data_IF_013315427209
#
_entry.id   IF_013315427209
#
_cell.length_a   1.000
_cell.length_b   1.000
_cell.length_c   1.000
_cell.angle_alpha   90.00
_cell.angle_beta   90.00
_cell.angle_gamma   90.00
#
_symmetry.space_group_name_H-M   'P 1'
#
loop_
_entity.id
_entity.type
_entity.pdbx_description
1 polymer ?
#
# COMPACT_ATOMS: atom_id res chain seq x y z
N UNK A 1 -8.72 -11.19 22.03
CA UNK A 1 -8.93 -11.20 20.86
C UNK A 1 -7.54 -10.84 20.36
N UNK A 2 -6.29 -10.71 20.39
CA UNK A 2 -5.17 -10.38 19.18
C UNK A 2 -5.41 -9.23 18.05
N UNK A 3 -6.32 -8.20 18.30
CA UNK A 3 -6.41 -7.85 16.57
C UNK A 3 -5.24 -7.54 15.56
N UNK A 4 -5.85 -8.26 14.22
CA UNK A 4 -4.73 -7.56 12.97
C UNK A 4 -4.74 -6.10 13.09
N UNK A 5 -3.67 -6.09 12.50
CA UNK A 5 -3.50 -4.57 12.36
C UNK A 5 -4.04 -4.15 10.57
N UNK A 6 -4.42 -4.99 10.16
CA UNK A 6 -4.69 -5.06 8.69
C UNK A 6 -5.44 -6.10 8.33
N UNK A 7 -6.55 -5.69 6.88
CA UNK A 7 -6.96 -6.63 5.81
C UNK A 7 -5.65 -7.71 5.52
N UNK A 8 -6.32 -9.09 5.38
CA UNK A 8 -5.56 -10.15 4.94
C UNK A 8 -6.12 -11.18 4.17
N UNK A 9 -5.39 -11.06 3.27
CA UNK A 9 -6.40 -11.98 2.01
C UNK A 9 -6.45 -13.50 2.50
N UNK A 10 -6.76 -14.02 1.58
CA UNK A 10 -7.14 -16.05 1.49
C UNK A 10 -6.52 -16.49 0.78
N UNK A 11 -6.04 -17.48 0.14
CA UNK A 11 -5.77 -18.04 -1.35
C UNK A 11 -7.19 -18.08 -2.67
N UNK A 12 -6.62 -17.87 -3.90
CA UNK A 12 -7.86 -18.09 -4.50
C UNK A 12 -7.73 -19.57 -5.17
N UNK A 13 -8.86 -19.70 -5.71
CA UNK A 13 -9.19 -21.93 -5.67
C UNK A 13 -9.94 -21.77 -6.87
N UNK A 14 -9.18 -21.11 -7.89
CA UNK A 14 -10.06 -21.15 -9.40
C UNK A 14 -11.13 -20.61 -10.07
N UNK A 15 -12.08 -19.59 -8.98
CA UNK A 15 -13.41 -18.89 -9.64
C UNK A 15 -13.35 -18.19 -9.02
N UNK A 16 -13.51 -16.55 -9.63
CA UNK A 16 -14.18 -15.89 -9.37
C UNK A 16 -15.51 -15.32 -9.67
N UNK A 17 -16.30 -14.55 -9.19
CA UNK A 17 -18.07 -13.67 -9.34
C UNK A 17 -18.10 -13.67 -10.51
N UNK A 18 -19.81 -13.99 -11.00
CA UNK A 18 -19.32 -14.26 -12.23
C UNK A 18 -19.76 -12.84 -12.89
N UNK A 19 -19.42 -11.60 -12.65
CA UNK A 19 -19.44 -10.05 -13.25
C UNK A 19 -18.18 -9.96 -13.27
N UNK A 20 -16.84 -10.95 -12.56
CA UNK A 20 -15.29 -10.70 -12.60
C UNK A 20 -14.67 -10.23 -11.11
N UNK A 21 -13.78 -9.68 -11.41
CA UNK A 21 -12.75 -9.20 -9.96
C UNK A 21 -12.11 -7.72 -10.16
N UNK A 22 -11.84 -7.44 -9.82
CA UNK A 22 -10.56 -6.35 -9.61
C UNK A 22 -9.38 -7.27 -9.40
N UNK A 23 -8.25 -6.68 -10.40
CA UNK A 23 -6.68 -7.50 -9.68
C UNK A 23 -5.23 -6.34 -9.59
N UNK A 24 -5.40 -6.92 -8.90
CA UNK A 24 -3.80 -5.95 -8.58
C UNK A 24 -2.59 -6.83 -9.27
N UNK A 25 -1.27 -6.80 -9.26
CA UNK A 25 -0.12 -7.34 -8.98
C UNK A 25 0.42 -7.33 -7.65
N UNK A 26 0.39 -8.64 -7.18
CA UNK A 26 1.09 -8.83 -5.84
C UNK A 26 2.54 -8.39 -5.76
N UNK A 27 3.31 -7.06 -5.13
CA UNK A 27 3.97 -6.69 -5.03
C UNK A 27 5.00 -7.77 -4.03
N UNK A 28 6.27 -8.17 -4.92
CA UNK A 28 7.15 -8.47 -3.68
C UNK A 28 8.02 -7.86 -2.70
N UNK A 29 7.33 -7.91 -1.69
CA UNK A 29 7.77 -6.55 -0.61
C UNK A 29 7.31 -6.67 0.57
N UNK A 30 8.00 -6.02 1.47
CA UNK A 30 7.37 -6.05 2.99
C UNK A 30 6.08 -5.13 3.21
N UNK A 31 4.35 -5.51 3.66
CA UNK A 31 3.54 -4.83 4.04
C UNK A 31 3.74 -3.95 5.02
N UNK A 32 3.51 -2.92 4.49
CA UNK A 32 3.84 -1.47 5.10
C UNK A 32 2.80 -0.69 5.46
N UNK A 33 2.56 -0.37 6.92
CA UNK A 33 1.28 0.53 7.28
C UNK A 33 1.56 2.12 7.45
N UNK A 34 1.11 2.58 7.14
CA UNK A 34 1.27 4.33 7.56
C UNK A 34 0.18 4.13 8.40
N UNK A 35 0.92 5.00 9.40
CA UNK A 35 -0.60 5.39 10.39
C UNK A 35 0.49 5.91 11.57
N UNK A 36 -0.38 6.75 12.61
CA UNK A 36 -0.43 7.44 13.73
C UNK A 36 0.18 6.84 14.75
N UNK A 37 1.38 6.70 15.55
CA UNK A 37 1.46 6.26 16.34
C UNK A 37 1.08 6.72 17.53
N UNK A 38 0.91 6.05 19.32
CA UNK A 38 0.45 6.88 20.19
C UNK A 38 0.63 7.81 20.72
N UNK A 39 2.14 8.79 20.06
CA UNK A 39 2.55 9.82 20.50
C UNK A 39 2.17 11.30 19.38
N UNK A 40 1.12 10.48 18.74
CA UNK A 40 0.24 11.22 17.18
C UNK A 40 1.05 11.31 16.14
N UNK A 41 2.80 10.60 15.85
CA UNK A 41 3.71 10.82 14.78
C UNK A 41 3.30 10.10 13.64
N UNK A 42 3.50 10.23 12.42
CA UNK A 42 3.41 9.45 11.27
C UNK A 42 4.40 8.80 11.25
N UNK A 43 3.94 7.13 11.08
CA UNK A 43 4.97 6.42 10.32
C UNK A 43 4.61 4.87 9.71
N UNK A 44 5.59 4.27 9.12
CA UNK A 44 5.50 3.31 8.57
C UNK A 44 5.75 1.68 9.56
N UNK A 45 4.74 1.27 9.68
CA UNK A 45 4.62 -0.16 10.53
C UNK A 45 4.65 -1.22 9.52
N UNK A 46 5.46 -2.66 10.00
CA UNK A 46 4.97 -3.84 9.52
C UNK A 46 3.50 -4.31 9.83
N UNK A 47 3.32 -5.58 9.05
CA UNK A 47 1.67 -6.00 9.59
C UNK A 47 1.81 -6.09 11.15
N UNK A 48 2.67 -6.62 11.78
CA UNK A 48 2.78 -7.40 13.24
C UNK A 48 3.06 -5.67 13.94
N UNK A 49 2.96 -4.87 13.46
CA UNK A 49 3.36 -3.41 14.40
C UNK A 49 4.99 -3.23 14.64
N UNK A 50 5.58 -3.72 14.52
CA UNK A 50 7.10 -3.31 14.22
C UNK A 50 7.44 -1.88 13.12
N UNK A 51 8.18 -0.65 13.56
CA UNK A 51 8.24 0.19 13.19
C UNK A 51 9.23 0.26 12.10
N UNK A 52 9.41 0.56 10.83
CA UNK A 52 9.91 0.30 9.71
C UNK A 52 10.54 1.83 10.07
N UNK A 53 12.15 2.14 9.72
CA UNK A 53 12.87 3.11 9.55
C UNK A 53 13.63 2.79 8.43
N UNK A 54 14.38 4.56 8.16
CA UNK A 54 15.35 4.81 6.82
C UNK A 54 13.97 4.87 5.89
N UNK A 55 13.21 5.41 6.07
CA UNK A 55 12.18 5.82 5.08
C UNK A 55 11.15 6.74 4.99
N UNK A 56 11.60 7.74 5.76
CA UNK A 56 11.51 9.51 5.85
C UNK A 56 10.97 9.90 4.43
N UNK A 57 11.21 9.90 3.70
CA UNK A 57 10.86 10.03 2.36
C UNK A 57 9.53 9.65 2.20
N UNK A 58 9.04 8.28 2.45
CA UNK A 58 7.84 7.96 1.95
C UNK A 58 7.05 8.53 3.39
N UNK A 59 7.39 8.51 4.28
CA UNK A 59 6.28 9.35 5.54
C UNK A 59 6.18 10.76 5.43
N UNK A 60 7.55 11.65 4.70
CA UNK A 60 7.08 12.57 4.08
C UNK A 60 5.83 12.92 3.16
N UNK A 61 6.02 11.80 1.97
CA UNK A 61 4.87 12.17 0.59
C UNK A 61 3.69 11.49 1.24
N UNK A 62 3.30 10.48 1.91
CA UNK A 62 2.23 10.24 2.75
C UNK A 62 1.60 10.83 3.36
N UNK A 63 2.59 11.82 4.48
CA UNK A 63 1.93 13.16 5.34
C UNK A 63 1.13 14.16 4.47
N UNK A 64 1.90 14.31 3.22
CA UNK A 64 1.40 15.41 2.36
C UNK A 64 0.01 14.51 1.89
N UNK A 65 -0.74 13.59 1.51
CA UNK A 65 -1.70 13.08 1.25
C UNK A 65 -2.80 13.35 2.62
N UNK A 66 -2.49 13.49 3.61
CA UNK A 66 -3.02 13.59 5.01
C UNK A 66 -3.51 14.92 4.90
N UNK A 67 -2.70 15.79 4.86
CA UNK A 67 -3.05 16.99 4.50
C UNK A 67 -4.25 17.64 3.28
N UNK A 68 -3.70 16.91 2.23
CA UNK A 68 -5.18 16.99 0.99
C UNK A 68 -6.46 16.82 1.88
N UNK A 69 -5.89 15.59 2.67
CA UNK A 69 -7.33 14.69 2.69
C UNK A 69 -7.97 15.60 4.27
N UNK A 70 -7.25 16.81 4.92
CA UNK A 70 -7.84 17.33 6.03
C UNK A 70 -8.26 16.25 7.38
N UNK A 71 -7.73 15.62 7.10
CA UNK A 71 -7.68 14.21 8.36
C UNK A 71 -6.37 13.25 8.05
N UNK A 72 -6.18 12.70 9.59
CA UNK A 72 -5.10 11.59 9.72
C UNK A 72 -5.54 10.14 8.61
N UNK A 73 -5.11 9.67 7.93
CA UNK A 73 -4.96 8.17 7.02
C UNK A 73 -4.43 7.40 7.79
N UNK A 74 -5.38 5.69 7.42
CA UNK A 74 -4.36 4.79 7.69
C UNK A 74 -4.05 4.76 6.22
N UNK A 75 -2.95 4.39 5.39
CA UNK A 75 -2.77 3.94 4.11
C UNK A 75 -1.80 3.06 3.92
N UNK A 76 -2.33 1.23 2.78
CA UNK A 76 -2.20 0.57 3.53
C UNK A 76 -1.10 -0.13 2.00
N UNK A 77 0.05 -0.52 1.94
CA UNK A 77 1.10 -0.48 0.63
C UNK A 77 1.75 -1.11 1.18
N UNK A 78 2.51 -2.09 -0.11
CA UNK A 78 4.14 -2.61 0.22
C UNK A 78 5.31 -1.72 -0.10
N UNK A 79 6.37 -1.62 0.93
CA UNK A 79 7.23 -1.31 0.66
C UNK A 79 8.13 -2.04 -0.02
N UNK A 80 8.82 -1.63 -1.16
CA UNK A 80 10.15 -2.07 -1.64
C UNK A 80 10.94 -1.97 -1.98
N UNK A 81 11.85 -2.34 -1.54
CA UNK A 81 13.38 -2.20 -1.73
C UNK A 81 14.50 -2.84 -2.98
N UNK A 82 14.69 -2.32 -4.28
CA UNK A 82 15.92 -2.38 -5.26
C UNK A 82 14.81 -3.57 -5.79
N UNK A 83 13.55 -3.46 -6.27
CA UNK A 83 12.87 -4.40 -6.87
C UNK A 83 12.58 -5.70 -6.33
N UNK A 84 13.09 -6.21 -5.15
CA UNK A 84 12.92 -7.57 -4.87
C UNK A 84 12.95 -7.94 -2.91
N UNK A 85 12.36 -8.58 -2.57
CA UNK A 85 11.50 -9.29 -1.06
C UNK A 85 13.37 -9.13 -0.13
N UNK A 86 14.05 -9.75 -0.90
CA UNK A 86 15.52 -9.99 -0.62
C UNK A 86 16.12 -8.53 0.03
N UNK A 87 16.32 -7.47 -0.67
CA UNK A 87 16.77 -6.50 -0.71
C UNK A 87 15.62 -5.39 -0.28
N UNK A 88 14.81 -5.32 0.48
CA UNK A 88 13.92 -4.99 1.12
C UNK A 88 13.97 -5.48 2.45
N UNK A 89 14.03 -7.14 3.05
CA UNK A 89 14.44 -7.46 3.79
C UNK A 89 16.02 -6.69 4.56
N UNK A 90 16.67 -7.35 3.83
CA UNK A 90 18.40 -6.44 4.24
C UNK A 90 18.16 -4.97 4.42
N UNK A 91 17.64 -4.34 3.98
CA UNK A 91 16.97 -3.09 4.50
C UNK A 91 16.52 -2.28 5.44
N UNK A 92 15.40 -3.27 5.86
CA UNK A 92 14.98 -3.20 7.00
C UNK A 92 15.70 -3.75 8.50
N UNK A 93 15.91 -4.84 8.16
CA UNK A 93 16.76 -5.33 9.09
C UNK A 93 17.76 -4.40 9.33
N UNK A 94 18.53 -4.29 8.93
CA UNK A 94 19.78 -3.22 9.29
C UNK A 94 20.39 -2.50 8.40
N UNK A 95 19.96 -2.39 6.94
CA UNK A 95 20.77 -1.54 6.11
C UNK A 95 20.56 -0.38 6.39
N UNK A 96 19.37 0.50 6.75
CA UNK A 96 18.65 1.48 7.43
C UNK A 96 20.21 2.23 8.56
N UNK A 97 20.53 1.69 9.11
CA UNK A 97 21.31 1.56 10.30
C UNK A 97 22.67 2.42 9.60
N UNK A 98 23.18 2.22 8.43
CA UNK A 98 23.94 2.75 7.82
C UNK A 98 23.70 4.76 7.49
N UNK A 99 22.87 4.74 7.74
CA UNK A 99 22.44 6.11 7.37
C UNK A 99 21.32 6.31 5.94
N UNK A 100 20.59 7.18 5.98
CA UNK A 100 19.80 7.94 4.19
C UNK A 100 18.23 6.62 4.13
N UNK A 101 18.07 6.54 3.06
CA UNK A 101 16.66 6.29 2.79
C UNK A 101 16.93 5.24 1.38
N UNK A 102 15.68 4.34 1.77
CA UNK A 102 15.36 4.08 0.53
C UNK A 102 13.92 2.96 0.23
N UNK A 103 13.96 2.50 -0.66
CA UNK A 103 12.66 2.37 -1.38
C UNK A 103 11.29 3.16 -1.92
N UNK A 104 10.03 2.50 -1.94
CA UNK A 104 9.21 2.65 -2.57
C UNK A 104 7.96 2.00 -1.76
N UNK A 105 6.90 2.61 -1.49
CA UNK A 105 5.77 2.37 -1.13
C UNK A 105 4.68 2.25 -2.24
N UNK A 106 4.21 0.80 -2.51
CA UNK A 106 3.26 1.12 -3.54
C UNK A 106 2.05 0.41 -2.69
N UNK A 107 1.51 1.75 -2.27
CA UNK A 107 -0.04 1.99 -1.83
C UNK A 107 -1.53 1.15 -2.75
N UNK A 108 -2.17 0.34 -2.05
CA UNK A 108 -3.18 0.10 -2.92
C UNK A 108 -4.57 -0.29 -1.61
N UNK A 109 -4.33 0.87 -0.21
CA UNK A 109 -5.97 0.95 -0.31
C UNK A 109 -5.55 2.37 0.86
N UNK A 110 -6.71 2.66 1.52
CA UNK A 110 -6.69 3.44 2.33
C UNK A 110 -8.13 4.19 2.99
N UNK A 111 -8.17 3.81 4.21
CA UNK A 111 -9.39 4.72 5.29
C UNK A 111 -8.86 5.99 6.09
N UNK A 112 -9.89 7.00 6.47
CA UNK A 112 -9.80 7.18 7.65
C UNK A 112 -9.14 6.92 8.83
N UNK A 113 -8.33 7.36 9.52
CA UNK A 113 -7.22 6.71 10.71
C UNK A 113 -8.77 6.56 12.10
N UNK A 114 -9.59 7.10 12.13
CA UNK A 114 -11.00 6.64 12.89
C UNK A 114 -11.49 5.19 12.76
N UNK A 115 -11.60 5.50 11.36
CA UNK A 115 -12.74 4.07 10.92
C UNK A 115 -11.69 2.76 11.01
N UNK A 116 -9.96 2.88 10.59
CA UNK A 116 -8.70 2.06 11.12
C UNK A 116 -8.81 1.73 12.48
N UNK A 117 -9.16 2.30 13.09
CA UNK A 117 -9.48 2.26 14.99
C UNK A 117 -10.54 1.38 15.41
N UNK A 118 -11.23 1.81 14.42
CA UNK A 118 -12.62 0.98 14.96
C UNK A 118 -12.53 0.23 14.45
N UNK A 119 -11.81 -0.66 13.25
CA UNK A 119 -12.03 -2.04 13.23
C UNK A 119 -11.63 -2.13 11.79
N UNK A 120 -12.22 -1.08 10.82
CA UNK A 120 -12.43 -1.05 9.79
C UNK A 120 -13.28 -0.20 9.54
N UNK A 121 -13.92 0.17 7.91
CA UNK A 121 -14.60 1.20 7.63
C UNK A 121 -15.83 0.93 6.74
N UNK A 122 -16.82 1.35 6.22
CA UNK A 122 -17.95 0.51 5.57
C UNK A 122 -17.71 1.43 4.27
N UNK A 123 -17.05 2.24 3.73
CA UNK A 123 -16.99 2.55 2.20
C UNK A 123 -16.10 1.32 1.77
N UNK A 124 -17.11 1.45 0.40
CA UNK A 124 -16.33 -0.07 0.05
C UNK A 124 -15.33 0.06 -0.97
N UNK A 125 -14.44 -0.42 -1.35
CA UNK A 125 -12.89 -0.97 -1.70
C UNK A 125 -12.79 -0.20 -3.27
N UNK A 126 -13.91 0.39 -4.05
CA UNK A 126 -13.93 1.34 -4.68
C UNK A 126 -13.66 3.01 -4.56
N UNK A 127 -14.45 2.94 -3.46
CA UNK A 127 -14.65 4.46 -3.06
C UNK A 127 -12.81 4.89 -2.41
N UNK A 128 -12.62 3.87 -1.66
CA UNK A 128 -11.16 3.86 -0.92
C UNK A 128 -10.01 3.87 -1.73
N UNK A 129 -10.28 3.14 -3.24
CA UNK A 129 -9.19 3.38 -3.75
C UNK A 129 -9.47 4.67 -5.05
N UNK A 130 -10.48 5.32 -5.35
CA UNK A 130 -10.77 6.38 -5.51
C UNK A 130 -10.47 7.70 -4.83
N UNK A 131 -10.07 7.45 -3.62
CA UNK A 131 -9.80 7.97 -2.58
C UNK A 131 -8.37 8.43 -2.55
N UNK A 132 -7.92 6.93 -2.66
CA UNK A 132 -6.47 7.25 -2.63
C UNK A 132 -5.74 7.69 -4.07
N UNK A 133 -6.21 7.69 -5.19
CA UNK A 133 -6.48 7.83 -6.12
C UNK A 133 -6.04 9.78 -6.48
N UNK A 134 -7.58 9.98 -5.95
CA UNK A 134 -7.51 11.84 -5.82
C UNK A 134 -6.73 12.78 -5.11
N UNK A 135 -6.19 12.31 -4.23
CA UNK A 135 -5.39 12.64 -2.83
C UNK A 135 -3.98 12.17 -3.57
N UNK A 136 -3.07 11.16 -4.71
CA UNK A 136 -1.74 10.84 -5.16
C UNK A 136 -2.35 12.39 -6.03
N UNK A 137 -3.02 12.25 -7.06
CA UNK A 137 -3.10 13.24 -7.95
C UNK A 137 -3.47 14.63 -7.53
N UNK A 138 -3.92 15.07 -6.73
CA UNK A 138 -4.30 16.83 -6.01
C UNK A 138 -2.68 16.47 -5.20
N UNK A 139 -1.72 15.65 -4.47
CA UNK A 139 -0.62 16.27 -3.98
C UNK A 139 0.49 16.25 -4.83
N UNK A 140 0.04 15.87 -6.05
CA UNK A 140 1.24 15.95 -7.12
C UNK A 140 0.72 17.70 -8.03
N UNK A 141 -0.34 17.61 -7.96
CA UNK A 141 -0.76 18.69 -8.73
C UNK A 141 -0.52 20.06 -7.88
N UNK A 142 -0.48 19.46 -6.91
CA UNK A 142 0.02 21.46 -5.55
C UNK A 142 1.26 22.09 -5.64
N UNK A 143 1.56 22.93 -6.24
CA UNK A 143 2.49 23.48 -6.22
C UNK A 143 3.26 23.96 -4.79
N UNK A 144 2.33 24.12 -4.07
CA UNK A 144 2.76 24.75 -3.08
C UNK A 144 3.41 23.58 -2.24
N UNK A 145 3.29 21.93 -2.07
CA UNK A 145 3.93 20.55 -2.02
C UNK A 145 5.14 20.39 -2.69
N UNK A 146 5.15 21.06 -4.28
CA UNK A 146 6.41 20.81 -4.84
C UNK A 146 8.06 21.59 -4.53
N UNK A 147 7.33 22.64 -4.10
CA UNK A 147 8.76 23.28 -3.16
C UNK A 147 9.07 22.99 -2.18
N UNK A 148 7.87 22.41 -1.40
CA UNK A 148 8.55 21.66 0.05
C UNK A 148 9.33 20.36 0.35
N UNK A 149 10.52 21.54 0.41
CA UNK A 149 11.78 20.42 0.57
C UNK A 149 11.58 19.47 2.11
N UNK A 150 11.81 18.14 1.83
CA UNK A 150 11.98 17.53 3.60
C UNK A 150 12.88 17.82 4.15
N UNK A 151 12.58 18.53 5.50
CA UNK A 151 13.53 18.52 6.48
C UNK A 151 14.47 17.65 6.35
N UNK A 152 16.44 18.49 6.29
CA UNK A 152 17.10 17.54 6.23
C UNK A 152 17.74 17.17 5.17
N UNK A 153 16.89 17.19 3.96
CA UNK A 153 17.50 16.45 2.55
C UNK A 153 18.13 17.40 1.82
N UNK A 154 18.15 18.44 2.16
CA UNK A 154 19.31 19.46 1.27
C UNK A 154 18.66 19.45 -0.36
N UNK A 155 17.75 18.81 -0.48
CA UNK A 155 17.05 18.84 -2.03
C UNK A 155 18.24 17.57 -2.75
N UNK A 156 18.41 16.77 -1.83
CA UNK A 156 18.54 15.46 -2.73
C UNK A 156 17.94 14.56 -3.15
N UNK A 157 16.26 14.67 -2.44
CA UNK A 157 15.15 13.91 -2.98
C UNK A 157 14.76 13.37 -4.78
N UNK A 158 15.27 12.33 -5.17
CA UNK A 158 14.63 12.16 -6.51
C UNK A 158 13.87 12.54 -7.31
N UNK A 159 13.59 13.19 -8.64
CA UNK A 159 12.62 13.34 -9.27
C UNK A 159 11.03 12.55 -9.05
N UNK A 160 11.52 11.74 -9.04
CA UNK A 160 10.15 10.37 -8.82
C UNK A 160 9.72 9.84 -7.87
N UNK A 161 8.40 10.27 -7.98
CA UNK A 161 7.58 10.10 -6.03
C UNK A 161 7.63 8.28 -5.82
N UNK A 162 8.36 8.50 -4.29
CA UNK A 162 8.32 7.19 -3.31
C UNK A 162 7.44 6.35 -2.90
N UNK A 163 6.59 7.33 -3.02
CA UNK A 163 4.81 6.47 -2.70
C UNK A 163 4.10 6.47 -4.39
N UNK A 164 3.66 5.15 -4.66
CA UNK A 164 3.57 4.58 -6.16
C UNK A 164 1.79 4.04 -5.94
N UNK A 165 0.67 4.24 -6.45
CA UNK A 165 -0.10 3.61 -6.73
C UNK A 165 -0.56 2.32 -7.25
N UNK A 166 -1.11 1.10 -6.65
CA UNK A 166 -0.83 -0.19 -7.13
C UNK A 166 -1.96 0.07 -8.63
N UNK A 167 -1.58 -0.50 -9.80
CA UNK A 167 -2.88 -0.10 -10.44
C UNK A 167 -3.20 -1.61 -10.97
N UNK A 168 -4.44 -1.26 -11.08
CA UNK A 168 -5.59 -2.60 -10.91
C UNK A 168 -6.16 -2.84 -12.57
N UNK A 169 -6.85 -3.82 -12.97
CA UNK A 169 -6.97 -4.19 -14.56
C UNK A 169 -8.24 -5.18 -13.89
N UNK A 170 -9.66 -5.16 -15.12
CA UNK A 170 -10.65 -5.95 -14.52
C UNK A 170 -10.84 -7.51 -15.49
N UNK A 171 -10.76 -8.18 -14.80
CA UNK A 171 -10.87 -9.60 -15.22
C UNK A 171 -11.88 -10.42 -14.99
N UNK A 172 -12.48 -11.06 -16.31
CA UNK A 172 -13.57 -11.56 -16.01
C UNK A 172 -14.38 -12.78 -15.75
N UNK A 173 -13.27 -13.67 -15.63
CA UNK A 173 -13.30 -15.11 -14.90
C UNK A 173 -11.91 -15.57 -14.63
N UNK A 174 -11.70 -17.08 -14.36
CA UNK A 174 -11.22 -17.38 -14.23
C UNK A 174 -9.38 -17.59 -15.27
N UNK A 175 -9.99 -18.07 -16.18
CA UNK A 175 -8.80 -17.99 -17.62
C UNK A 175 -8.48 -16.54 -17.84
N UNK A 176 -8.60 -15.40 -17.61
CA UNK A 176 -8.33 -14.34 -17.37
C UNK A 176 -7.87 -13.95 -16.16
N UNK A 177 -8.17 -14.45 -14.88
CA UNK A 177 -7.04 -14.66 -13.66
C UNK A 177 -5.78 -15.51 -14.32
N UNK A 178 -5.76 -16.35 -14.67
CA UNK A 178 -4.36 -17.52 -15.05
C UNK A 178 -3.68 -17.10 -16.16
N UNK A 179 -4.25 -15.99 -17.15
CA UNK A 179 -3.27 -15.36 -18.21
C UNK A 179 -2.67 -14.44 -17.84
N UNK A 180 -3.54 -13.41 -16.95
CA UNK A 180 -2.72 -12.39 -16.11
C UNK A 180 -2.03 -12.35 -15.22
N UNK A 181 -1.90 -13.34 -14.40
CA UNK A 181 -1.11 -14.30 -13.34
C UNK A 181 0.15 -14.88 -14.17
N UNK A 182 0.01 -15.62 -15.62
CA UNK A 182 1.11 -16.41 -16.24
C UNK A 182 2.04 -15.15 -16.95
N UNK A 183 1.36 -13.52 -17.39
CA UNK A 183 2.06 -12.59 -17.72
C UNK A 183 2.77 -12.36 -16.57
N UNK A 184 2.33 -12.04 -15.31
CA UNK A 184 2.97 -11.10 -14.20
C UNK A 184 4.05 -12.19 -13.70
N UNK A 185 4.32 -13.44 -13.77
CA UNK A 185 5.16 -14.52 -13.23
C UNK A 185 6.23 -14.21 -14.19
N UNK A 186 6.17 -14.22 -16.18
CA UNK A 186 7.25 -14.06 -17.00
C UNK A 186 8.03 -13.28 -17.17
N UNK A 187 7.25 -11.99 -15.96
CA UNK A 187 7.78 -10.71 -15.98
C UNK A 187 9.01 -10.93 -14.84
N UNK A 188 8.92 -11.85 -13.99
CA UNK A 188 9.19 -11.93 -12.80
C UNK A 188 8.74 -11.78 -11.44
N UNK A 189 7.43 -11.04 -11.49
CA UNK A 189 6.81 -10.65 -10.27
C UNK A 189 5.99 -12.01 -9.37
N UNK A 190 5.63 -11.26 -8.43
CA UNK A 190 5.10 -12.27 -7.30
C UNK A 190 3.62 -13.30 -7.82
N UNK A 191 2.81 -12.56 -8.42
CA UNK A 191 1.56 -13.11 -8.46
C UNK A 191 0.24 -12.13 -8.53
N UNK A 192 -0.65 -11.72 -8.30
CA UNK A 192 -1.96 -11.19 -8.13
C UNK A 192 -2.83 -11.47 -6.95
N UNK A 193 -3.42 -10.21 -6.54
CA UNK A 193 -4.09 -10.04 -5.45
C UNK A 193 -5.73 -9.46 -6.22
N UNK A 194 -6.09 -10.42 -6.24
CA UNK A 194 -8.01 -9.99 -6.90
C UNK A 194 -8.44 -9.78 -5.63
N UNK A 195 -9.35 -8.61 -5.63
CA UNK A 195 -10.12 -8.02 -4.76
C UNK A 195 -11.96 -8.02 -5.35
N UNK A 196 -12.51 -7.88 -4.17
CA UNK A 196 -14.27 -7.38 -4.49
C UNK A 196 -14.08 -6.07 -4.48
N UNK A 197 -14.62 -5.55 -5.56
CA UNK A 197 -14.53 -3.96 -5.17
C UNK A 197 -15.97 -3.24 -4.26
N UNK A 198 -16.86 -4.04 -3.76
CA UNK A 198 -17.26 -3.66 -2.74
C UNK A 198 -17.21 -4.43 -1.61
N UNK A 199 -16.45 -5.14 -1.42
CA UNK A 199 -15.95 -5.23 -0.06
C UNK A 199 -15.64 -4.10 1.17
N UNK A 200 -16.08 -4.36 1.94
CA UNK A 200 -15.83 -3.06 3.03
C UNK A 200 -14.15 -3.66 3.68
N UNK A 201 -13.17 -2.61 4.07
CA UNK A 201 -12.11 -2.96 5.10
C UNK A 201 -12.60 -3.19 6.64
N UNK A 202 -12.00 -4.78 6.68
CA UNK A 202 -11.76 -4.93 8.22
C UNK A 202 -10.36 -5.26 8.26
N UNK A 203 -9.73 -5.00 9.63
CA UNK A 203 -8.61 -5.76 10.33
C UNK A 203 -8.96 -7.43 10.55
N UNK A 204 -9.03 -8.27 9.64
CA UNK A 204 -9.18 -9.78 9.93
C UNK A 204 -9.17 -10.59 8.58
N UNK A 205 -8.68 -11.77 8.66
CA UNK A 205 -8.14 -12.59 7.11
C UNK A 205 -9.87 -13.09 6.89
N UNK A 206 -10.18 -12.41 5.44
CA UNK A 206 -11.17 -13.13 4.56
C UNK A 206 -11.38 -13.37 3.31
N UNK A 207 -12.15 -13.35 2.53
CA UNK A 207 -12.54 -13.81 1.37
C UNK A 207 -12.47 -12.77 0.37
N UNK A 208 -12.33 -11.51 1.09
CA UNK A 208 -12.96 -10.26 -0.06
C UNK A 208 -11.36 -9.89 -0.78
N UNK A 209 -10.34 -10.40 -0.48
CA UNK A 209 -9.23 -10.49 -1.06
C UNK A 209 -8.22 -11.67 -1.05
N UNK A 210 -7.99 -12.07 -2.02
CA UNK A 210 -7.62 -13.27 -2.78
C UNK A 210 -6.20 -13.03 -3.25
N UNK A 211 -5.16 -13.75 -3.11
CA UNK A 211 -3.89 -13.73 -3.38
C UNK A 211 -3.49 -15.29 -4.82
N UNK A 212 -2.81 -15.05 -5.77
CA UNK A 212 -2.66 -15.70 -6.79
C UNK A 212 -1.14 -16.02 -6.75
N UNK A 213 -0.71 -16.79 -6.38
CA UNK A 213 0.74 -17.54 -6.41
C UNK A 213 1.04 -19.15 -7.24
#
# INVERSE_FOLDING_TARGET
>A
MTGRLCQLATDWRGSVPPFGTMAEEKIDGWRALYLRGHDGTPRLYTRNGRRIEGVAHIVHRLAQLERIAGQPLFIDGELQVDGTLDATKRWCEAGWRMGGDKGVFHAFDCLPLADWRSGGGDAPLTARKAMLVDLIRQADADPSLSWEWRPGSRGADGEASPVRLVDDVWLGDGDDVEREARRVWSAGGEGLMLKDTQAVYRRHRNASWLKVK
#
